data_IF_302963683559
#
_entry.id   IF_302963683559
#
_cell.length_a   1.000
_cell.length_b   1.000
_cell.length_c   1.000
_cell.angle_alpha   90.00
_cell.angle_beta   90.00
_cell.angle_gamma   90.00
#
_symmetry.space_group_name_H-M   'P 1'
#
loop_
_entity.id
_entity.type
_entity.pdbx_description
1 polymer ?
#
# COMPACT_ATOMS: atom_id res chain seq x y z
N UNK A 1 -53.42 22.38 -47.62
CA UNK A 1 -53.43 20.94 -48.10
C UNK A 1 -51.96 21.03 -49.13
N UNK A 2 -50.90 20.45 -48.39
CA UNK A 2 -49.99 19.09 -49.07
C UNK A 2 -49.34 18.50 -48.44
N UNK A 3 -49.56 17.30 -48.13
CA UNK A 3 -48.70 16.33 -48.64
C UNK A 3 -47.78 15.70 -48.23
N UNK A 4 -47.20 14.97 -47.30
CA UNK A 4 -46.11 14.15 -47.12
C UNK A 4 -45.23 12.98 -48.19
N UNK A 5 -44.47 12.85 -48.12
CA UNK A 5 -43.49 11.74 -48.66
C UNK A 5 -43.45 10.68 -47.43
N UNK A 6 -43.61 9.76 -47.56
CA UNK A 6 -43.62 8.22 -48.08
C UNK A 6 -41.93 7.90 -47.76
N UNK A 7 -41.47 6.68 -47.02
CA UNK A 7 -41.41 5.40 -47.38
C UNK A 7 -40.11 5.55 -48.32
N UNK A 8 -39.19 4.53 -47.84
CA UNK A 8 -38.62 3.61 -49.08
C UNK A 8 -37.98 2.67 -47.71
N UNK A 9 -38.70 1.27 -47.81
CA UNK A 9 -38.06 0.17 -46.82
C UNK A 9 -36.80 -0.89 -47.95
N UNK A 10 -36.15 -1.41 -47.45
CA UNK A 10 -35.94 -2.83 -48.08
C UNK A 10 -35.34 -2.46 -49.20
N UNK A 11 -33.44 -3.18 -48.89
CA UNK A 11 -32.94 -3.91 -49.73
C UNK A 11 -31.35 -4.20 -49.83
N UNK A 12 -30.89 -5.13 -49.79
CA UNK A 12 -29.57 -5.90 -49.70
C UNK A 12 -28.82 -6.10 -47.95
N UNK A 13 -29.40 -7.36 -47.81
CA UNK A 13 -28.20 -8.44 -47.22
C UNK A 13 -27.96 -9.82 -48.16
N UNK A 14 -26.93 -9.70 -48.37
CA UNK A 14 -25.65 -10.25 -47.83
C UNK A 14 -24.45 -10.47 -48.82
N UNK A 15 -23.04 -9.67 -48.33
CA UNK A 15 -22.00 -10.41 -48.93
C UNK A 15 -20.68 -10.20 -47.75
N UNK A 16 -21.01 -11.29 -47.01
CA UNK A 16 -19.23 -11.30 -46.11
C UNK A 16 -19.26 -12.33 -45.76
N UNK A 17 -19.42 -13.53 -46.29
CA UNK A 17 -19.45 -15.14 -45.56
C UNK A 17 -18.30 -15.75 -46.90
N UNK A 18 -16.88 -15.38 -47.11
CA UNK A 18 -16.44 -16.48 -47.52
C UNK A 18 -14.66 -16.12 -46.70
N UNK A 19 -13.94 -16.41 -45.33
CA UNK A 19 -12.94 -17.25 -45.85
C UNK A 19 -12.75 -18.21 -44.30
N UNK A 20 -12.95 -19.48 -44.01
CA UNK A 20 -13.22 -20.30 -43.12
C UNK A 20 -13.34 -21.97 -44.12
N UNK A 21 -12.17 -22.56 -44.02
CA UNK A 21 -12.04 -24.25 -44.49
C UNK A 21 -12.14 -24.11 -46.01
N UNK A 22 -10.08 -24.62 -46.19
CA UNK A 22 -9.70 -25.74 -46.43
C UNK A 22 -8.60 -26.02 -46.62
N UNK A 23 -7.98 -26.96 -45.80
CA UNK A 23 -8.72 -28.22 -45.71
C UNK A 23 -8.09 -28.84 -44.60
N UNK A 24 -8.43 -30.07 -43.91
CA UNK A 24 -7.42 -31.18 -42.68
C UNK A 24 -7.09 -32.35 -43.86
N UNK A 25 -6.12 -32.37 -43.62
CA UNK A 25 -5.88 -34.40 -43.50
C UNK A 25 -4.18 -34.18 -43.77
N UNK A 26 -2.92 -34.35 -42.88
CA UNK A 26 -2.71 -36.17 -43.22
C UNK A 26 -2.06 -36.39 -41.60
N UNK A 27 -2.21 -37.53 -40.92
CA UNK A 27 -2.31 -38.02 -39.94
C UNK A 27 -0.69 -38.55 -39.34
N UNK A 28 0.24 -38.88 -37.93
CA UNK A 28 1.00 -39.57 -37.64
C UNK A 28 2.76 -39.48 -38.07
N UNK A 29 3.12 -39.12 -37.02
CA UNK A 29 4.68 -39.43 -36.32
C UNK A 29 4.87 -38.58 -35.47
N UNK A 30 4.10 -39.52 -34.02
CA UNK A 30 5.11 -39.52 -32.69
C UNK A 30 6.65 -39.36 -33.02
N UNK A 31 6.40 -38.12 -32.01
CA UNK A 31 7.85 -38.81 -31.47
C UNK A 31 8.01 -37.58 -30.12
N UNK A 32 7.39 -39.05 -29.11
CA UNK A 32 7.64 -37.96 -27.39
C UNK A 32 8.70 -37.74 -27.47
N UNK A 33 9.52 -36.51 -26.83
CA UNK A 33 10.81 -35.97 -26.37
C UNK A 33 10.69 -36.19 -25.06
N UNK A 34 10.79 -37.10 -24.64
CA UNK A 34 10.82 -37.18 -22.76
C UNK A 34 11.79 -36.26 -22.19
N UNK A 35 11.40 -34.98 -21.46
CA UNK A 35 12.22 -34.40 -20.15
C UNK A 35 13.00 -34.86 -19.63
N UNK A 36 14.40 -34.23 -19.57
CA UNK A 36 15.92 -34.78 -19.48
C UNK A 36 16.15 -35.56 -18.02
N UNK A 37 16.08 -36.50 -18.21
CA UNK A 37 16.24 -37.26 -16.97
C UNK A 37 17.43 -37.34 -16.14
N UNK A 38 17.47 -36.13 -15.13
CA UNK A 38 19.00 -36.24 -13.85
C UNK A 38 19.34 -37.19 -14.47
N UNK A 39 20.96 -37.78 -14.58
CA UNK A 39 21.88 -38.49 -14.03
C UNK A 39 22.28 -38.41 -12.66
N UNK A 40 22.62 -38.99 -12.21
CA UNK A 40 22.95 -39.45 -11.18
C UNK A 40 24.06 -39.31 -10.85
N UNK A 41 24.92 -37.96 -9.93
CA UNK A 41 26.33 -37.67 -10.25
C UNK A 41 27.34 -38.74 -9.44
N UNK A 42 27.87 -38.86 -9.92
CA UNK A 42 29.42 -39.88 -9.55
C UNK A 42 29.74 -39.31 -9.01
N UNK A 43 30.40 -40.30 -7.96
CA UNK A 43 31.18 -39.23 -6.42
C UNK A 43 32.53 -38.76 -7.32
N UNK A 44 33.21 -37.79 -6.83
CA UNK A 44 34.41 -37.40 -7.55
C UNK A 44 35.35 -38.03 -6.78
N UNK A 45 35.74 -38.96 -7.74
CA UNK A 45 37.44 -39.52 -6.83
C UNK A 45 38.24 -38.36 -6.43
N UNK A 46 38.34 -37.86 -5.28
CA UNK A 46 39.40 -37.01 -5.04
C UNK A 46 40.60 -37.47 -5.29
N UNK A 47 41.54 -37.22 -6.04
CA UNK A 47 42.98 -37.18 -6.38
C UNK A 47 43.62 -35.50 -6.16
N UNK A 48 43.75 -34.64 -5.56
CA UNK A 48 44.28 -33.54 -5.89
C UNK A 48 45.92 -33.79 -4.83
N UNK A 49 46.94 -33.77 -6.03
CA UNK A 49 48.42 -33.53 -5.00
C UNK A 49 48.66 -32.26 -4.94
N UNK A 50 48.38 -31.92 -3.50
CA UNK A 50 48.95 -30.96 -2.45
C UNK A 50 50.80 -30.48 -3.42
N UNK A 51 50.57 -29.91 -3.91
CA UNK A 51 51.54 -29.00 -4.15
C UNK A 51 52.37 -28.29 -2.52
N UNK A 52 53.56 -28.56 -2.36
CA UNK A 52 54.21 -28.17 -0.83
C UNK A 52 53.99 -26.82 -0.44
N UNK A 53 53.78 -26.55 0.61
CA UNK A 53 53.56 -25.45 1.21
C UNK A 53 54.88 -24.30 1.74
N UNK A 54 54.58 -23.49 0.75
CA UNK A 54 55.56 -22.52 0.99
C UNK A 54 54.97 -21.50 2.32
N UNK A 55 55.78 -21.20 3.25
CA UNK A 55 55.45 -20.29 4.66
C UNK A 55 55.48 -19.40 3.85
N UNK A 56 53.88 -18.58 4.18
CA UNK A 56 53.70 -17.03 3.68
C UNK A 56 53.95 -16.56 4.96
N UNK A 57 54.71 -15.58 4.79
CA UNK A 57 55.32 -14.67 5.86
C UNK A 57 54.06 -13.87 6.51
N UNK A 58 54.07 -13.95 8.02
CA UNK A 58 53.11 -12.90 8.88
C UNK A 58 52.14 -11.96 8.13
N UNK A 59 50.98 -12.61 7.76
CA UNK A 59 49.91 -11.65 6.97
C UNK A 59 49.45 -10.78 8.24
N UNK A 60 49.80 -9.68 7.85
CA UNK A 60 49.74 -8.34 8.81
C UNK A 60 47.79 -8.33 8.47
N UNK A 61 47.26 -9.02 9.07
CA UNK A 61 45.68 -8.46 9.08
C UNK A 61 45.78 -7.29 9.91
N UNK A 62 45.49 -5.84 8.93
CA UNK A 62 45.08 -4.72 9.34
C UNK A 62 43.52 -5.24 9.98
N UNK A 63 43.18 -4.57 11.00
CA UNK A 63 42.02 -5.31 11.93
C UNK A 63 41.15 -4.07 10.97
N UNK A 64 40.21 -4.23 10.65
CA UNK A 64 39.17 -3.57 10.08
C UNK A 64 38.62 -2.40 10.57
N UNK A 65 38.89 -0.95 10.09
CA UNK A 65 38.43 0.06 10.54
C UNK A 65 37.55 0.12 11.75
N UNK A 66 38.04 0.64 12.79
CA UNK A 66 37.15 0.70 13.66
C UNK A 66 35.87 1.68 13.28
N UNK A 67 34.93 1.53 12.82
CA UNK A 67 33.67 2.37 12.51
C UNK A 67 33.67 3.18 14.08
N UNK A 68 33.24 4.50 13.95
CA UNK A 68 32.60 5.38 15.27
C UNK A 68 31.72 4.61 15.46
N UNK A 69 31.97 4.76 16.97
CA UNK A 69 30.49 4.07 17.94
C UNK A 69 29.28 4.95 17.81
N UNK A 70 28.25 4.58 17.24
CA UNK A 70 26.98 5.23 16.95
C UNK A 70 26.50 6.17 18.31
N UNK A 71 26.00 7.16 18.29
CA UNK A 71 25.90 7.91 19.56
C UNK A 71 24.42 6.93 20.25
N UNK A 72 24.77 7.13 21.25
CA UNK A 72 23.20 6.63 21.96
C UNK A 72 22.27 7.34 21.62
N UNK A 73 20.87 6.47 21.26
CA UNK A 73 20.07 7.05 20.62
C UNK A 73 19.38 8.08 21.01
N UNK A 74 19.51 8.93 20.96
CA UNK A 74 18.69 10.09 21.25
C UNK A 74 17.34 10.46 20.90
N UNK A 75 16.02 9.71 21.68
CA UNK A 75 14.61 10.03 20.89
C UNK A 75 14.13 11.03 21.60
N UNK A 76 14.32 12.05 20.95
CA UNK A 76 13.35 13.63 21.17
C UNK A 76 12.28 13.32 20.48
N UNK A 77 11.19 13.42 21.51
CA UNK A 77 10.16 12.71 20.57
C UNK A 77 9.14 14.06 20.05
N UNK A 78 8.72 13.47 18.57
CA UNK A 78 8.29 14.34 17.95
C UNK A 78 7.10 15.42 18.56
N UNK A 79 7.14 16.67 17.86
CA UNK A 79 5.97 17.27 18.64
C UNK A 79 4.70 16.62 18.13
N UNK A 80 3.41 16.17 18.62
CA UNK A 80 2.45 16.10 18.49
C UNK A 80 1.23 17.26 18.60
N UNK A 81 0.50 17.04 17.93
CA UNK A 81 -1.05 17.63 17.12
C UNK A 81 -2.23 17.09 18.20
N UNK A 82 -2.37 17.55 19.22
CA UNK A 82 -3.68 17.81 20.20
C UNK A 82 -5.28 17.53 18.97
N UNK A 83 -4.84 17.63 17.81
CA UNK A 83 -6.20 17.88 17.14
C UNK A 83 -6.32 16.70 16.54
N UNK A 84 -4.99 15.96 16.38
CA UNK A 84 -4.53 14.52 15.55
C UNK A 84 -5.01 13.14 16.46
N UNK A 85 -4.63 13.58 17.99
CA UNK A 85 -5.29 12.49 18.95
C UNK A 85 -6.94 12.55 18.92
N UNK A 86 -7.81 14.08 18.79
CA UNK A 86 -8.91 13.97 18.71
C UNK A 86 -9.72 13.07 17.68
N UNK A 87 -9.19 13.47 16.37
CA UNK A 87 -9.71 12.58 15.84
C UNK A 87 -9.41 11.02 15.70
N UNK A 88 -8.51 10.53 16.65
CA UNK A 88 -8.74 8.88 16.85
C UNK A 88 -9.79 8.25 17.52
N UNK A 89 -10.22 9.66 18.70
CA UNK A 89 -12.09 9.02 19.01
C UNK A 89 -13.23 9.01 18.16
N UNK A 90 -12.72 9.20 16.71
CA UNK A 90 -14.39 8.91 16.03
C UNK A 90 -14.03 7.58 15.29
N UNK A 91 -12.87 6.88 15.83
CA UNK A 91 -13.14 5.57 15.40
C UNK A 91 -14.20 5.06 15.63
N UNK A 92 -15.13 4.14 15.57
CA UNK A 92 -15.91 2.96 16.01
C UNK A 92 -15.85 1.72 15.08
N UNK A 93 -15.82 1.05 16.32
CA UNK A 93 -15.44 -0.38 15.94
C UNK A 93 -16.49 -1.70 15.79
N UNK A 94 -17.55 -0.94 16.08
CA UNK A 94 -19.00 -1.07 16.09
C UNK A 94 -19.50 -1.63 14.44
N UNK A 95 -18.94 0.08 14.02
CA UNK A 95 -19.19 0.19 12.12
C UNK A 95 -18.37 -0.71 11.82
N UNK A 96 -16.65 -0.75 11.85
CA UNK A 96 -16.05 -2.03 11.25
C UNK A 96 -16.39 -3.21 11.12
N UNK A 97 -17.10 -3.54 12.47
CA UNK A 97 -17.39 -4.96 12.44
C UNK A 97 -18.79 -5.21 12.09
N UNK A 98 -19.40 -4.31 11.87
CA UNK A 98 -20.81 -4.22 10.63
C UNK A 98 -20.19 -4.44 9.48
N UNK A 99 -19.12 -3.83 8.80
CA UNK A 99 -18.79 -3.68 7.96
C UNK A 99 -18.54 -5.28 6.94
N UNK A 100 -17.58 -5.51 8.12
CA UNK A 100 -17.07 -7.18 7.81
C UNK A 100 -17.94 -8.42 8.08
N UNK A 101 -18.94 -8.28 9.01
CA UNK A 101 -20.14 -9.13 8.68
C UNK A 101 -21.03 -9.38 7.24
N UNK A 102 -21.40 -7.56 6.90
CA UNK A 102 -22.21 -7.72 5.59
C UNK A 102 -20.69 -8.13 4.26
N UNK A 103 -19.73 -7.51 4.58
CA UNK A 103 -18.77 -8.37 3.74
C UNK A 103 -18.71 -9.94 3.69
N UNK A 104 -18.59 -10.42 4.77
CA UNK A 104 -18.68 -12.04 5.08
C UNK A 104 -20.35 -12.36 4.49
N UNK A 105 -21.29 -11.89 4.61
CA UNK A 105 -22.67 -12.22 4.89
C UNK A 105 -22.82 -12.28 2.66
N UNK A 106 -21.93 -11.93 1.65
CA UNK A 106 -22.30 -11.78 0.39
C UNK A 106 -22.14 -13.23 -0.16
N UNK A 107 -21.18 -14.56 0.57
CA UNK A 107 -20.75 -15.90 0.91
C UNK A 107 -19.78 -15.66 -0.11
N UNK A 108 -19.50 -15.01 -1.32
CA UNK A 108 -18.14 -14.67 -1.81
C UNK A 108 -18.52 -13.35 -2.79
N UNK A 109 -17.11 -12.67 -2.93
CA UNK A 109 -16.86 -12.37 -3.55
C UNK A 109 -15.80 -11.73 -4.88
N UNK A 110 -16.03 -13.52 -5.28
CA UNK A 110 -15.06 -13.56 -6.63
C UNK A 110 -15.32 -12.73 -8.04
N UNK A 111 -14.50 -12.48 -8.42
CA UNK A 111 -14.51 -11.50 -9.84
C UNK A 111 -15.21 -11.98 -10.62
N UNK A 112 -14.78 -13.25 -10.91
CA UNK A 112 -16.02 -14.51 -12.06
C UNK A 112 -17.42 -14.51 -11.44
N UNK A 113 -17.82 -13.91 -10.89
CA UNK A 113 -19.27 -14.05 -10.12
C UNK A 113 -20.18 -13.72 -11.50
N UNK A 114 -21.45 -13.72 -11.47
CA UNK A 114 -22.62 -13.28 -12.13
C UNK A 114 -23.38 -12.49 -10.99
N UNK A 115 -23.93 -11.33 -11.88
CA UNK A 115 -25.33 -10.21 -11.07
C UNK A 115 -25.94 -11.61 -10.08
N UNK A 116 -26.09 -10.91 -9.05
CA UNK A 116 -27.06 -11.78 -8.03
C UNK A 116 -27.53 -10.31 -6.51
N UNK A 117 -28.45 -10.15 -6.22
CA UNK A 117 -28.95 -9.45 -5.50
C UNK A 117 -28.28 -9.21 -4.20
N UNK A 118 -28.06 -10.13 -3.40
CA UNK A 118 -27.66 -10.83 -2.25
C UNK A 118 -26.52 -11.51 -1.87
N UNK A 119 -25.94 -11.75 -2.76
CA UNK A 119 -24.91 -12.42 -2.65
C UNK A 119 -23.25 -12.21 -4.06
N UNK A 120 -22.44 -12.13 -3.85
CA UNK A 120 -21.16 -12.54 -5.22
C UNK A 120 -20.55 -10.33 -5.10
N UNK A 121 -19.79 -10.50 -5.91
CA UNK A 121 -19.14 -9.08 -6.14
C UNK A 121 -19.89 -8.03 -6.27
N UNK A 122 -20.98 -8.42 -7.55
CA UNK A 122 -22.00 -7.34 -8.00
C UNK A 122 -22.96 -6.65 -6.45
N UNK A 123 -23.41 -7.79 -5.30
CA UNK A 123 -23.95 -7.40 -4.50
C UNK A 123 -23.25 -6.57 -3.06
N UNK A 124 -21.94 -6.93 -3.27
CA UNK A 124 -20.89 -5.84 -2.62
C UNK A 124 -20.79 -5.21 -3.04
N UNK A 125 -20.36 -4.87 -4.42
CA UNK A 125 -20.54 -3.46 -5.40
C UNK A 125 -21.36 -2.38 -5.38
N UNK A 126 -22.51 -3.13 -5.40
CA UNK A 126 -23.75 -1.87 -4.81
C UNK A 126 -24.20 -1.65 -3.44
N UNK A 127 -23.60 -2.16 -2.51
CA UNK A 127 -23.86 -1.75 -1.19
C UNK A 127 -22.29 -1.15 -0.32
N UNK A 128 -21.17 -1.54 -1.41
CA UNK A 128 -20.31 -0.39 -0.76
C UNK A 128 -20.25 0.96 -1.34
N UNK A 129 -21.03 1.19 -2.83
CA UNK A 129 -21.44 2.30 -3.32
C UNK A 129 -22.44 3.32 -2.71
N UNK A 130 -23.24 2.63 -1.97
CA UNK A 130 -24.69 2.65 -1.37
C UNK A 130 -23.78 3.55 0.33
N UNK A 131 -22.71 3.13 0.62
CA UNK A 131 -21.89 3.17 1.86
C UNK A 131 -21.35 4.85 1.93
N UNK A 132 -20.72 4.58 0.24
CA UNK A 132 -20.05 6.26 0.41
C UNK A 132 -20.91 7.32 -0.17
N UNK A 133 -22.16 6.55 -0.64
CA UNK A 133 -23.30 7.99 -1.27
C UNK A 133 -24.06 7.95 0.01
N UNK A 134 -23.82 7.44 1.40
CA UNK A 134 -24.33 7.55 2.51
C UNK A 134 -23.71 8.96 3.40
N UNK A 135 -22.14 8.64 2.79
CA UNK A 135 -21.20 9.75 3.59
C UNK A 135 -21.34 11.01 3.12
N UNK A 136 -21.12 11.06 1.81
CA UNK A 136 -21.61 12.08 0.75
C UNK A 136 -22.94 12.73 0.97
N UNK A 137 -23.72 12.08 1.14
CA UNK A 137 -25.08 12.76 1.91
C UNK A 137 -25.22 13.55 2.99
N UNK A 138 -24.66 12.51 4.03
CA UNK A 138 -24.53 13.21 5.07
C UNK A 138 -23.30 14.56 4.86
N UNK A 139 -22.88 14.94 4.05
CA UNK A 139 -21.80 15.90 4.19
C UNK A 139 -22.43 16.89 2.76
N UNK A 140 -23.46 17.48 2.77
CA UNK A 140 -23.70 18.22 1.57
C UNK A 140 -22.63 19.43 1.25
N UNK A 141 -22.07 19.96 2.13
CA UNK A 141 -21.39 21.17 2.06
C UNK A 141 -20.11 20.92 1.19
N UNK A 142 -19.49 19.68 1.64
CA UNK A 142 -18.48 19.37 1.00
C UNK A 142 -17.92 18.84 -0.57
N UNK A 143 -18.69 19.08 -1.24
CA UNK A 143 -18.51 18.72 -2.45
C UNK A 143 -18.34 16.96 -3.37
N UNK A 144 -18.20 16.19 -1.75
CA UNK A 144 -17.99 14.80 -2.08
C UNK A 144 -18.26 14.31 -3.06
N UNK A 145 -17.73 13.46 -4.20
CA UNK A 145 -18.09 12.92 -5.41
C UNK A 145 -17.87 11.68 -5.11
N UNK A 146 -18.37 10.45 -5.78
CA UNK A 146 -18.60 9.00 -5.48
C UNK A 146 -19.04 8.26 -6.95
N UNK A 147 -17.89 7.72 -7.31
CA UNK A 147 -17.66 7.24 -8.67
C UNK A 147 -17.38 5.58 -8.68
N UNK A 148 -17.62 5.10 -10.03
CA UNK A 148 -17.69 3.54 -9.82
C UNK A 148 -16.21 3.40 -11.63
N UNK A 149 -15.61 2.83 -11.68
CA UNK A 149 -14.90 2.64 -12.46
C UNK A 149 -14.76 1.23 -13.51
N UNK A 150 -15.30 1.14 -13.96
CA UNK A 150 -15.42 -0.33 -14.91
C UNK A 150 -14.01 -0.98 -15.29
N UNK A 151 -13.97 -2.19 -15.24
CA UNK A 151 -13.10 -3.33 -15.15
C UNK A 151 -13.40 -4.11 -16.30
N UNK A 152 -12.67 -4.40 -16.77
CA UNK A 152 -12.64 -5.95 -17.53
C UNK A 152 -11.74 -7.06 -17.50
N UNK A 153 -12.25 -8.34 -16.57
CA UNK A 153 -11.64 -9.39 -16.45
C UNK A 153 -11.88 -10.44 -16.96
N UNK A 154 -10.80 -10.88 -17.62
CA UNK A 154 -10.70 -12.41 -18.88
C UNK A 154 -9.67 -13.06 -17.81
N UNK A 155 -10.10 -14.46 -17.59
CA UNK A 155 -9.51 -15.36 -16.51
C UNK A 155 -10.00 -17.14 -17.11
N UNK A 156 -8.70 -17.63 -17.57
CA UNK A 156 -9.66 -19.03 -17.16
C UNK A 156 -10.72 -19.08 -18.57
N UNK A 157 -10.32 -18.29 -19.42
CA UNK A 157 -11.84 -18.49 -20.15
C UNK A 157 -13.04 -17.97 -20.01
N UNK A 158 -12.88 -17.19 -18.52
CA UNK A 158 -14.09 -16.70 -18.60
C UNK A 158 -14.03 -15.42 -18.49
N UNK A 159 -15.20 -14.10 -18.55
CA UNK A 159 -15.17 -12.96 -18.16
C UNK A 159 -15.83 -12.25 -17.07
N UNK A 160 -15.98 -11.34 -17.01
CA UNK A 160 -16.43 -10.61 -15.79
C UNK A 160 -15.97 -9.09 -15.76
N UNK A 161 -17.41 -7.82 -15.80
CA UNK A 161 -17.55 -6.90 -15.76
C UNK A 161 -17.43 -6.31 -13.98
N UNK A 162 -16.60 -6.62 -13.04
CA UNK A 162 -16.86 -5.82 -12.39
C UNK A 162 -16.43 -4.45 -11.63
N UNK A 163 -16.93 -3.67 -10.94
CA UNK A 163 -16.00 -1.84 -10.87
C UNK A 163 -15.27 -1.60 -9.85
N UNK A 164 -14.44 -0.94 -10.25
CA UNK A 164 -13.45 -0.37 -8.79
C UNK A 164 -14.56 0.56 -8.22
N UNK A 165 -14.69 1.02 -6.88
CA UNK A 165 -15.63 2.22 -6.42
C UNK A 165 -14.62 2.99 -5.69
N UNK A 166 -14.60 4.24 -5.66
CA UNK A 166 -14.42 5.13 -4.85
C UNK A 166 -15.13 6.49 -4.58
N UNK A 167 -14.38 7.29 -3.74
CA UNK A 167 -15.16 8.66 -2.94
C UNK A 167 -14.18 9.67 -2.83
N UNK A 168 -14.19 10.62 -3.48
CA UNK A 168 -13.30 11.76 -3.46
C UNK A 168 -13.65 12.58 -2.80
N UNK A 169 -13.03 13.03 -1.64
CA UNK A 169 -13.08 14.09 -0.73
C UNK A 169 -11.83 15.21 -1.17
N UNK A 170 -12.44 16.30 -1.76
CA UNK A 170 -11.97 17.25 -2.10
C UNK A 170 -11.15 17.93 -0.91
N UNK A 171 -9.87 18.14 -1.41
CA UNK A 171 -8.81 19.16 -0.25
C UNK A 171 -9.22 21.14 -0.84
N UNK A 172 -8.66 21.32 0.60
CA UNK A 172 -8.65 23.18 -0.15
C UNK A 172 -7.29 23.52 -0.41
N UNK A 173 -6.50 22.96 -0.64
CA UNK A 173 -4.81 23.41 -0.97
C UNK A 173 -4.39 22.32 -2.31
N UNK A 174 -4.60 22.64 -3.62
CA UNK A 174 -4.07 22.01 -4.81
C UNK A 174 -1.95 21.79 -4.42
N UNK A 175 -1.75 22.63 -3.64
CA UNK A 175 -0.24 22.08 -3.49
C UNK A 175 0.07 20.85 -2.38
N UNK A 176 -1.33 20.26 -1.33
CA UNK A 176 -1.04 19.57 -0.86
C UNK A 176 -1.24 17.88 -1.36
N UNK A 177 -1.81 18.25 -3.09
CA UNK A 177 -1.69 17.22 -3.57
C UNK A 177 -2.96 16.08 -3.65
N UNK A 178 -2.95 15.00 -3.99
CA UNK A 178 -3.84 14.09 -3.78
C UNK A 178 -3.17 12.75 -2.71
N UNK A 179 -3.90 12.10 -1.78
CA UNK A 179 -3.44 11.07 -1.36
C UNK A 179 -4.54 9.98 -1.56
N UNK A 180 -4.39 8.58 -2.03
CA UNK A 180 -4.96 7.64 -2.01
C UNK A 180 -5.12 6.03 -0.94
N UNK A 181 -5.91 6.11 -0.05
CA UNK A 181 -6.17 5.00 1.02
C UNK A 181 -6.97 3.68 0.07
N UNK A 182 -6.61 2.57 -0.14
CA UNK A 182 -7.65 1.49 -0.21
C UNK A 182 -7.34 -0.22 -0.31
N UNK A 183 -8.60 -0.55 -0.06
CA UNK A 183 -8.50 -2.16 -0.05
C UNK A 183 -9.09 -2.79 -1.10
N UNK A 184 -9.02 -4.07 -1.44
CA UNK A 184 -9.80 -4.75 -2.34
C UNK A 184 -11.21 -5.54 -1.90
N UNK A 185 -11.89 -5.75 -2.42
CA UNK A 185 -13.07 -6.37 -1.99
C UNK A 185 -13.26 -7.42 -2.45
N UNK A 186 -13.06 -7.90 -2.98
CA UNK A 186 -12.89 -9.22 -4.06
C UNK A 186 -12.38 -10.61 -3.00
N UNK A 187 -12.49 -11.35 -3.41
CA UNK A 187 -12.24 -12.62 -2.94
C UNK A 187 -11.87 -13.98 -4.06
N UNK A 188 -10.58 -14.70 -3.76
CA UNK A 188 -11.07 -15.91 -3.97
C UNK A 188 -10.60 -17.38 -3.30
N UNK A 189 -10.94 -18.42 -3.88
CA UNK A 189 -10.50 -19.78 -3.37
C UNK A 189 -9.91 -20.73 -3.92
N UNK A 190 -8.97 -21.04 -2.97
CA UNK A 190 -7.58 -21.96 -3.63
C UNK A 190 -8.08 -23.25 -3.89
N UNK A 191 -9.17 -23.99 -3.81
CA UNK A 191 -9.65 -25.42 -4.23
C UNK A 191 -9.79 -25.14 -5.42
N UNK A 192 -10.86 -23.78 -6.29
CA UNK A 192 -11.02 -23.54 -7.61
C UNK A 192 -11.13 -22.18 -7.71
N UNK A 193 -9.83 -21.70 -8.33
CA UNK A 193 -9.56 -19.95 -8.64
C UNK A 193 -10.52 -19.75 -10.13
N UNK A 194 -11.24 -20.30 -10.43
CA UNK A 194 -12.15 -19.51 -11.81
C UNK A 194 -13.84 -19.95 -11.05
N UNK A 195 -14.43 -20.42 -9.76
CA UNK A 195 -15.16 -20.55 -9.42
C UNK A 195 -15.97 -19.74 -8.70
N UNK A 196 -16.75 -19.06 -9.18
CA UNK A 196 -17.93 -18.05 -8.17
C UNK A 196 -18.50 -19.00 -7.10
N UNK A 197 -18.74 -20.46 -7.74
CA UNK A 197 -19.65 -21.32 -7.07
C UNK A 197 -19.18 -21.55 -5.25
N UNK A 198 -18.30 -21.57 -5.11
CA UNK A 198 -17.34 -21.72 -3.98
C UNK A 198 -17.37 -20.34 -2.09
N UNK A 199 -18.27 -20.88 -1.21
CA UNK A 199 -18.10 -20.44 -0.22
C UNK A 199 -16.50 -19.64 0.42
N UNK A 200 -16.29 -18.52 0.25
CA UNK A 200 -15.23 -17.87 0.21
C UNK A 200 -15.62 -16.29 1.03
N UNK A 201 -15.69 -16.05 2.63
CA UNK A 201 -16.45 -15.44 3.20
C UNK A 201 -15.82 -14.00 2.82
N UNK A 202 -14.32 -14.54 3.01
CA UNK A 202 -12.93 -13.29 3.00
C UNK A 202 -13.02 -12.29 4.38
N UNK A 203 -13.26 -12.49 5.50
CA UNK A 203 -13.95 -11.34 6.24
C UNK A 203 -12.68 -10.72 6.72
N UNK A 204 -11.50 -11.45 6.90
CA UNK A 204 -9.95 -10.50 7.44
C UNK A 204 -9.40 -10.29 6.05
N UNK A 205 -9.56 -11.37 4.84
CA UNK A 205 -9.10 -10.88 3.45
C UNK A 205 -10.41 -10.69 1.97
N UNK A 206 -10.47 -9.74 2.11
CA UNK A 206 -10.74 -8.87 2.51
C UNK A 206 -11.16 -7.58 3.37
N UNK A 207 -12.06 -8.13 3.99
CA UNK A 207 -13.22 -7.62 4.40
C UNK A 207 -12.63 -6.59 5.42
N UNK A 208 -11.77 -6.81 6.31
CA UNK A 208 -11.24 -6.04 7.39
C UNK A 208 -10.79 -4.75 6.82
N UNK A 209 -9.85 -4.75 5.70
CA UNK A 209 -9.22 -3.39 4.96
C UNK A 209 -10.26 -2.41 3.94
N UNK A 210 -11.39 -3.38 3.68
CA UNK A 210 -12.54 -2.27 3.32
C UNK A 210 -13.48 -1.67 4.75
N UNK A 211 -13.45 -2.20 5.68
CA UNK A 211 -13.81 -1.54 6.88
C UNK A 211 -13.05 -0.34 7.23
N UNK A 212 -11.89 -0.45 7.11
CA UNK A 212 -11.04 0.32 7.68
C UNK A 212 -10.96 1.89 6.70
N UNK A 213 -11.48 1.49 5.18
CA UNK A 213 -11.39 2.67 4.31
C UNK A 213 -12.78 3.35 4.48
N UNK A 214 -13.87 2.68 4.84
CA UNK A 214 -15.22 3.08 4.50
C UNK A 214 -14.90 3.99 6.36
N UNK A 215 -14.52 3.44 7.06
CA UNK A 215 -14.55 4.30 8.50
C UNK A 215 -13.33 5.23 8.26
N UNK A 216 -12.15 5.52 7.68
CA UNK A 216 -11.28 6.58 7.57
C UNK A 216 -12.81 7.61 6.75
N UNK A 217 -13.32 7.30 5.68
CA UNK A 217 -13.73 7.92 4.77
C UNK A 217 -14.89 9.10 5.72
N UNK A 218 -16.11 7.90 6.37
CA UNK A 218 -16.86 8.42 7.18
C UNK A 218 -16.14 9.58 8.30
N UNK A 219 -14.77 9.05 8.80
CA UNK A 219 -14.28 9.86 10.14
C UNK A 219 -14.09 11.07 8.99
N UNK A 220 -12.95 11.48 8.39
CA UNK A 220 -12.40 12.52 7.43
C UNK A 220 -12.97 13.41 6.86
N UNK A 221 -14.41 12.56 6.29
CA UNK A 221 -15.56 13.84 5.70
C UNK A 221 -16.35 14.48 6.88
N UNK A 222 -15.86 14.54 8.29
CA UNK A 222 -16.61 15.36 9.10
C UNK A 222 -15.46 16.49 9.05
N UNK A 223 -14.58 16.60 8.41
CA UNK A 223 -13.70 17.93 8.30
C UNK A 223 -13.49 18.29 7.18
N UNK A 224 -12.42 19.68 6.99
CA UNK A 224 -11.98 20.15 5.86
C UNK A 224 -10.39 19.48 5.80
N UNK A 225 -9.86 19.23 5.00
CA UNK A 225 -8.44 18.51 4.90
C UNK A 225 -7.51 19.63 3.68
N UNK A 226 -6.52 20.12 3.70
CA UNK A 226 -5.33 20.73 2.58
C UNK A 226 -5.38 19.29 1.73
N UNK A 227 -5.01 18.20 1.64
CA UNK A 227 -4.76 17.67 0.15
C UNK A 227 -6.14 16.68 0.33
N UNK A 228 -6.53 16.18 -1.16
CA UNK A 228 -7.39 15.80 -1.47
C UNK A 228 -7.24 14.74 -1.49
N UNK A 229 -8.13 13.80 -0.86
CA UNK A 229 -8.30 12.00 -0.33
C UNK A 229 -9.09 11.23 -0.88
N UNK A 230 -8.72 10.58 -1.83
CA UNK A 230 -9.53 9.65 -3.00
C UNK A 230 -9.55 8.47 -1.74
N UNK A 231 -11.05 7.68 -1.18
CA UNK A 231 -10.79 6.35 -0.87
C UNK A 231 -11.70 5.44 -1.71
N UNK A 232 -10.86 4.22 -1.99
CA UNK A 232 -10.84 3.06 -3.01
C UNK A 232 -10.99 1.99 -2.54
N UNK A 233 -11.91 1.24 -3.06
CA UNK A 233 -11.86 0.16 -3.02
C UNK A 233 -12.05 -0.98 -4.74
N UNK A 234 -10.92 -2.03 -5.00
CA UNK A 234 -10.18 -2.03 -5.41
C UNK A 234 -10.99 -3.66 -5.93
N UNK A 235 -12.07 -3.60 -7.00
CA UNK A 235 -12.02 -5.07 -7.82
C UNK A 235 -10.71 -5.94 -8.25
N UNK A 236 -10.90 -7.26 -7.96
CA UNK A 236 -9.93 -8.06 -9.32
C UNK A 236 -8.24 -7.98 -8.77
N UNK A 237 -8.24 -7.67 -7.39
CA UNK A 237 -6.61 -7.91 -6.51
C UNK A 237 -6.30 -9.13 -6.74
N UNK A 238 -7.28 -10.18 -6.35
CA UNK A 238 -6.72 -11.76 -6.31
C UNK A 238 -6.00 -12.49 -7.41
N UNK A 239 -6.21 -12.34 -8.58
CA UNK A 239 -5.45 -12.26 -9.64
C UNK A 239 -4.13 -12.09 -9.64
N UNK A 240 -2.99 -12.73 -9.49
CA UNK A 240 -2.02 -11.90 -9.78
C UNK A 240 -1.24 -10.85 -10.97
N UNK A 241 -2.41 -10.29 -11.74
CA UNK A 241 -2.18 -8.81 -12.03
C UNK A 241 -3.08 -8.03 -11.42
N UNK A 242 -3.58 -8.22 -10.34
CA UNK A 242 -4.34 -6.92 -9.47
C UNK A 242 -4.96 -6.15 -10.54
N UNK A 243 -5.89 -6.81 -11.15
CA UNK A 243 -6.42 -5.92 -12.38
C UNK A 243 -7.47 -4.67 -11.93
N UNK A 244 -7.99 -4.37 -10.75
CA UNK A 244 -8.97 -3.17 -10.40
C UNK A 244 -7.64 -1.71 -10.04
N UNK A 245 -6.47 -2.46 -8.89
CA UNK A 245 -5.67 -1.01 -9.09
C UNK A 245 -4.42 -0.85 -9.69
N UNK A 246 -4.30 -2.21 -10.81
CA UNK A 246 -3.60 -1.31 -11.81
C UNK A 246 -4.42 -0.76 -12.53
N UNK A 247 -5.73 -0.72 -13.17
CA UNK A 247 -6.74 0.04 -13.98
C UNK A 247 -6.53 1.17 -13.53
N UNK A 248 -6.76 1.47 -12.02
CA UNK A 248 -7.04 2.73 -11.19
C UNK A 248 -5.55 3.10 -11.52
N UNK A 249 -4.08 3.15 -11.05
CA UNK A 249 -3.19 3.48 -11.91
C UNK A 249 -3.10 4.24 -13.03
N UNK A 250 -3.69 3.51 -13.79
CA UNK A 250 -3.80 4.11 -15.43
C UNK A 250 -4.31 5.36 -15.33
N UNK A 251 -5.84 5.30 -14.75
CA UNK A 251 -6.90 6.95 -14.50
C UNK A 251 -6.02 7.61 -14.19
N UNK A 252 -5.08 7.58 -12.56
CA UNK A 252 -4.97 8.41 -12.31
C UNK A 252 -3.92 9.01 -12.87
N UNK A 253 -2.68 8.37 -13.37
CA UNK A 253 -1.69 8.84 -14.63
C UNK A 253 -2.30 9.61 -15.40
N UNK A 254 -3.57 8.81 -16.36
CA UNK A 254 -4.05 9.70 -17.36
C UNK A 254 -5.53 10.92 -17.00
N UNK A 255 -5.12 11.29 -15.72
CA UNK A 255 -5.73 12.84 -15.01
C UNK A 255 -4.75 13.86 -14.87
N UNK A 256 -3.67 12.93 -14.99
CA UNK A 256 -2.33 13.85 -14.25
C UNK A 256 -2.12 14.41 -13.19
N UNK A 257 -3.01 13.53 -11.85
CA UNK A 257 -3.19 13.50 -10.82
C UNK A 257 -1.38 13.68 -9.48
N UNK A 258 -1.37 14.86 -9.11
CA UNK A 258 -0.60 14.95 -8.04
C UNK A 258 -0.27 13.94 -6.79
N UNK A 259 -0.26 12.74 -7.11
CA UNK A 259 -0.06 11.78 -6.01
C UNK A 259 0.76 12.05 -4.90
N UNK A 260 0.71 12.27 -3.18
CA UNK A 260 1.71 12.05 -2.23
C UNK A 260 1.94 11.31 -1.77
N UNK A 261 0.96 10.03 -1.68
CA UNK A 261 1.26 8.64 -0.54
C UNK A 261 -0.23 7.85 -1.37
N UNK A 262 0.32 6.53 -1.30
CA UNK A 262 -1.27 5.66 -1.03
C UNK A 262 -0.88 4.56 -0.46
N UNK A 263 -1.79 4.31 0.55
CA UNK A 263 -2.01 3.50 1.65
C UNK A 263 -2.75 2.34 1.39
N UNK A 264 -2.56 1.04 1.05
CA UNK A 264 -3.20 -0.14 1.05
C UNK A 264 -3.69 -1.09 2.28
N UNK A 265 -4.74 -1.64 2.95
CA UNK A 265 -5.09 -1.89 3.90
C UNK A 265 -5.35 -3.48 3.33
N UNK A 266 -4.74 -4.66 3.61
CA UNK A 266 -5.08 -5.62 2.97
C UNK A 266 -4.41 -6.99 4.39
N UNK A 267 -5.22 -7.66 4.63
CA UNK A 267 -5.37 -8.41 5.89
C UNK A 267 -5.23 -7.81 7.08
N UNK A 268 -6.12 -6.93 7.83
CA UNK A 268 -5.60 -6.05 8.68
C UNK A 268 -6.62 -6.30 10.52
N UNK A 269 -7.49 -7.34 10.38
CA UNK A 269 -7.96 -7.33 11.37
C UNK A 269 -7.79 -8.92 12.05
N UNK A 270 -6.61 -9.78 11.76
CA UNK A 270 -6.40 -10.69 12.86
C UNK A 270 -4.78 -10.48 13.30
N UNK A 271 -5.08 -10.30 15.05
CA UNK A 271 -4.23 -10.25 15.39
C UNK A 271 -3.47 -12.34 15.90
N UNK A 272 -4.01 -12.94 15.52
CA UNK A 272 -4.08 -14.31 15.77
C UNK A 272 -2.93 -14.85 13.97
N UNK A 273 -1.68 -15.37 14.54
CA UNK A 273 -0.66 -16.26 13.85
C UNK A 273 -0.95 -18.23 13.52
N UNK A 274 -0.27 -18.59 12.55
CA UNK A 274 -0.98 -20.02 12.40
C UNK A 274 -0.87 -20.63 13.90
N UNK A 275 -0.20 -20.70 14.34
CA UNK A 275 0.11 -21.53 15.80
C UNK A 275 -1.05 -21.14 16.77
N UNK A 276 -1.73 -19.90 16.60
CA UNK A 276 -1.80 -19.79 17.67
C UNK A 276 -1.08 -18.12 18.45
N UNK A 277 -0.11 -17.99 17.90
CA UNK A 277 0.32 -17.05 18.73
C UNK A 277 -0.13 -15.38 18.57
N UNK A 278 -0.51 -14.40 19.26
CA UNK A 278 -0.79 -13.46 19.28
C UNK A 278 -0.20 -12.07 19.75
N UNK A 279 -0.70 -11.25 18.48
CA UNK A 279 0.40 -10.44 17.98
C UNK A 279 -0.62 -8.63 18.01
N UNK A 280 -0.88 -8.64 19.37
CA UNK A 280 -2.11 -7.71 19.39
C UNK A 280 -2.00 -6.35 19.25
N UNK A 281 -0.62 -5.95 19.14
CA UNK A 281 0.11 -4.47 19.68
C UNK A 281 0.98 -4.46 18.22
N UNK A 282 0.95 -5.94 17.35
CA UNK A 282 2.24 -4.91 16.18
C UNK A 282 1.61 -5.57 14.83
N UNK A 283 1.81 -5.27 13.77
CA UNK A 283 1.54 -4.85 12.25
C UNK A 283 2.79 -4.79 11.68
N UNK A 284 2.82 -5.40 9.88
CA UNK A 284 4.09 -4.75 9.37
C UNK A 284 3.37 -3.96 8.64
N UNK A 285 4.17 -3.54 7.48
CA UNK A 285 4.37 -2.49 6.40
C UNK A 285 5.39 -2.41 5.65
N UNK A 286 4.64 -3.15 4.22
CA UNK A 286 5.55 -3.40 3.24
C UNK A 286 5.71 -1.99 2.11
N UNK A 287 6.88 -2.06 1.53
CA UNK A 287 6.82 -1.29 0.55
C UNK A 287 8.46 -1.62 -0.36
N UNK A 288 7.95 -0.12 -1.64
CA UNK A 288 9.53 -1.07 -2.42
C UNK A 288 10.47 -0.34 -1.93
N UNK A 289 11.71 -0.85 -2.17
CA UNK A 289 12.95 -0.82 -2.21
C UNK A 289 13.21 0.22 -3.69
N UNK A 290 14.45 0.63 -3.61
CA UNK A 290 15.67 1.00 -2.56
C UNK A 290 14.79 1.78 -1.14
N UNK A 291 16.11 1.60 -0.03
CA UNK A 291 16.06 2.16 1.01
C UNK A 291 15.41 3.62 1.38
N UNK A 292 15.31 4.18 -0.02
CA UNK A 292 15.33 6.00 0.03
C UNK A 292 14.64 6.15 -1.26
N UNK A 293 13.61 5.16 -1.38
CA UNK A 293 12.42 5.17 -2.24
C UNK A 293 11.49 5.77 -1.61
N UNK A 294 10.81 6.74 -2.50
CA UNK A 294 9.59 7.27 -1.95
C UNK A 294 8.61 6.56 -0.63
N UNK A 295 8.44 5.12 -1.21
CA UNK A 295 7.67 4.16 -0.94
C UNK A 295 8.11 4.14 0.51
N UNK A 296 9.26 3.77 0.47
CA UNK A 296 9.82 3.14 2.18
C UNK A 296 10.26 4.77 2.49
N UNK A 297 10.16 5.75 2.56
CA UNK A 297 10.22 7.25 3.00
C UNK A 297 8.65 7.01 4.07
N UNK A 298 7.25 6.66 3.07
CA UNK A 298 6.26 6.43 3.59
C UNK A 298 5.75 5.95 4.68
N UNK A 299 6.81 4.52 4.73
CA UNK A 299 6.71 3.69 5.29
C UNK A 299 7.36 3.81 6.96
N UNK A 300 8.84 4.48 6.54
CA UNK A 300 9.01 5.15 7.99
C UNK A 300 8.23 6.18 8.33
N UNK A 301 7.64 7.06 7.65
CA UNK A 301 6.87 8.12 8.23
C UNK A 301 5.79 7.49 9.39
N UNK A 302 4.90 6.29 8.61
CA UNK A 302 4.05 5.72 9.79
C UNK A 302 4.69 5.15 10.93
N UNK A 303 5.58 4.60 10.63
CA UNK A 303 6.42 4.24 11.73
C UNK A 303 6.49 5.08 12.83
N UNK A 304 7.18 6.02 12.52
CA UNK A 304 7.07 7.40 13.48
C UNK A 304 5.26 7.82 14.25
N UNK A 305 4.91 8.23 13.11
CA UNK A 305 3.27 8.56 13.47
C UNK A 305 3.03 7.34 14.67
N UNK A 306 3.06 5.87 14.80
CA UNK A 306 3.01 5.13 15.46
C UNK A 306 3.39 5.43 16.63
N UNK A 307 4.90 5.92 17.07
CA UNK A 307 5.50 6.38 17.93
C UNK A 307 5.06 7.60 18.31
N UNK A 308 4.89 8.63 17.96
CA UNK A 308 4.74 9.63 18.22
C UNK A 308 2.70 9.77 18.80
N UNK A 309 1.72 9.36 18.11
CA UNK A 309 0.54 9.38 17.99
C UNK A 309 -0.09 7.91 19.14
N UNK A 310 0.78 7.07 18.84
CA UNK A 310 0.03 5.26 19.37
C UNK A 310 0.95 5.13 20.31
N UNK A 311 1.26 5.33 20.94
CA UNK A 311 2.20 5.23 22.43
C UNK A 311 2.44 3.71 22.84
N UNK A 312 2.60 3.04 21.96
CA UNK A 312 3.07 1.46 22.16
C UNK A 312 1.27 0.93 22.13
N UNK A 313 0.65 1.33 21.62
CA UNK A 313 -0.72 0.71 21.80
C UNK A 313 -0.93 0.03 20.24
N UNK A 314 0.23 0.42 19.00
CA UNK A 314 -0.05 -0.16 18.08
C UNK A 314 1.46 -0.22 17.44
N UNK A 315 2.56 -1.25 17.30
CA UNK A 315 3.90 -1.21 16.49
C UNK A 315 3.80 -1.55 15.42
N UNK A 316 4.70 -0.48 14.30
CA UNK A 316 4.87 -0.76 13.25
C UNK A 316 6.22 -1.43 12.68
N UNK A 317 6.52 -2.76 12.37
CA UNK A 317 7.72 -3.14 11.59
C UNK A 317 7.47 -2.89 10.30
N UNK A 318 8.70 -2.13 9.81
CA UNK A 318 9.44 -1.48 8.62
C UNK A 318 10.08 -2.73 7.84
N UNK A 319 9.27 -3.22 7.04
CA UNK A 319 9.72 -4.97 6.10
C UNK A 319 10.72 -4.15 5.06
N UNK A 320 11.77 -4.69 4.49
CA UNK A 320 12.79 -4.63 3.79
C UNK A 320 12.34 -4.77 2.26
N UNK A 321 11.76 -5.84 1.84
CA UNK A 321 11.04 -6.53 1.15
C UNK A 321 9.71 -5.68 0.25
N UNK A 322 9.70 -5.57 -0.90
CA UNK A 322 8.27 -5.08 -1.63
C UNK A 322 7.28 -6.12 -0.81
N UNK A 323 7.40 -7.36 -0.80
CA UNK A 323 6.28 -7.86 -0.45
C UNK A 323 7.04 -9.69 -0.44
N UNK A 324 6.38 -10.57 0.29
CA UNK A 324 6.85 -11.95 0.92
C UNK A 324 6.47 -12.55 -1.18
N UNK A 325 7.37 -13.71 -0.79
CA UNK A 325 7.50 -14.45 -1.94
C UNK A 325 5.88 -15.02 -2.28
N UNK A 326 5.65 -14.87 -3.30
CA UNK A 326 4.71 -15.33 -3.93
C UNK A 326 3.43 -14.80 -3.39
N UNK A 327 3.28 -13.64 -2.29
CA UNK A 327 2.21 -12.77 -1.99
C UNK A 327 2.15 -11.23 -3.04
N UNK A 328 0.99 -11.16 -2.92
CA UNK A 328 0.67 -9.77 -4.02
C UNK A 328 -0.11 -8.67 -3.26
N UNK A 329 -0.17 -7.50 -3.30
CA UNK A 329 -1.35 -6.76 -2.28
C UNK A 329 -0.81 -5.40 -3.82
N UNK A 330 -1.96 -4.47 -3.95
CA UNK A 330 -2.39 -3.20 -4.60
C UNK A 330 -1.56 -2.38 -4.41
N UNK A 331 -0.59 -2.19 -3.53
CA UNK A 331 0.29 -1.47 -3.53
C UNK A 331 1.68 -1.57 -4.61
N UNK A 332 1.89 -2.56 -5.09
CA UNK A 332 2.74 -3.07 -6.19
C UNK A 332 2.47 -2.52 -7.31
N UNK A 333 1.05 -2.05 -7.77
CA UNK A 333 0.28 -1.54 -8.66
C UNK A 333 0.75 0.14 -8.97
N UNK A 334 0.75 0.28 -7.68
CA UNK A 334 1.24 2.12 -7.49
C UNK A 334 3.01 2.32 -7.65
N UNK A 335 3.71 1.23 -7.11
CA UNK A 335 5.28 1.17 -6.99
C UNK A 335 5.58 0.83 -8.24
N UNK A 336 4.78 0.26 -9.11
CA UNK A 336 5.43 -0.23 -10.08
C UNK A 336 5.20 1.17 -11.25
N UNK A 337 4.42 1.85 -10.93
CA UNK A 337 4.35 3.14 -12.04
C UNK A 337 5.51 4.55 -10.78
N UNK A 338 6.17 3.74 -10.13
CA UNK A 338 7.42 4.80 -9.40
C UNK A 338 6.15 5.72 -8.12
N UNK A 339 5.03 5.35 -8.18
CA UNK A 339 4.07 5.98 -6.95
C UNK A 339 4.18 5.68 -5.56
N UNK A 340 4.42 6.32 -4.76
CA UNK A 340 4.73 6.06 -3.38
C UNK A 340 3.47 5.20 -2.77
N UNK A 341 4.37 3.62 -2.15
CA UNK A 341 2.81 3.43 -1.64
C UNK A 341 3.54 2.17 -0.58
N UNK A 342 2.46 2.10 0.29
CA UNK A 342 2.55 1.38 1.51
C UNK A 342 1.34 0.40 1.13
N UNK A 343 1.58 -1.04 1.88
CA UNK A 343 0.66 -1.92 3.09
C UNK A 343 0.89 -2.29 3.62
N UNK A 344 -0.16 -2.16 4.44
CA UNK A 344 -0.57 -2.37 5.95
C UNK A 344 -1.09 -3.52 5.74
N UNK A 345 -0.36 -4.51 6.31
CA UNK A 345 -0.57 -5.94 7.14
C UNK A 345 -0.50 -6.24 8.31
N UNK A 346 -1.63 -7.26 9.00
CA UNK A 346 -1.18 -7.83 10.07
C UNK A 346 -0.08 -8.61 10.14
N UNK A 347 0.03 -8.79 11.87
CA UNK A 347 1.77 -8.84 12.05
C UNK A 347 2.11 -10.36 11.64
N UNK A 348 1.60 -11.71 11.31
CA UNK A 348 1.08 -12.66 11.32
C UNK A 348 0.35 -13.15 10.75
N UNK A 349 0.11 -13.29 9.09
CA UNK A 349 -1.11 -13.73 8.65
C UNK A 349 -1.07 -15.40 8.52
N UNK A 350 -1.88 -16.22 8.82
CA UNK A 350 -2.52 -17.35 8.66
C UNK A 350 -3.07 -17.57 7.66
N UNK A 351 -2.07 -18.67 6.68
CA UNK A 351 -2.65 -19.26 5.51
C UNK A 351 -3.49 -20.28 5.56
N UNK A 352 -3.93 -20.74 6.88
CA UNK A 352 -4.43 -21.87 6.86
C UNK A 352 -6.20 -21.40 6.85
N UNK A 353 -6.22 -20.19 6.67
CA UNK A 353 -7.79 -19.61 6.94
C UNK A 353 -7.87 -18.66 6.05
N UNK A 354 -6.94 -17.85 5.23
CA UNK A 354 -7.01 -17.40 3.94
C UNK A 354 -7.53 -18.38 2.35
N UNK A 355 -8.07 -17.37 1.73
CA UNK A 355 -8.31 -18.21 0.50
C UNK A 355 -8.97 -19.59 0.50
N UNK A 356 -10.10 -19.62 1.49
CA UNK A 356 -10.80 -20.32 1.81
C UNK A 356 -12.17 -20.25 2.69
N UNK A 357 -13.17 -21.14 2.81
CA UNK A 357 -14.37 -20.87 3.74
C UNK A 357 -14.16 -20.71 5.52
N UNK A 358 -13.05 -20.59 5.31
CA UNK A 358 -12.55 -20.39 6.95
C UNK A 358 -12.13 -18.69 7.44
N UNK A 359 -11.81 -18.01 6.89
CA UNK A 359 -11.56 -17.08 6.38
C UNK A 359 -13.37 -16.28 6.83
N UNK A 360 -13.66 -16.08 8.36
CA UNK A 360 -14.66 -15.52 8.80
C UNK A 360 -14.60 -14.39 9.76
N UNK A 361 -15.79 -13.65 10.33
CA UNK A 361 -15.29 -12.50 11.11
C UNK A 361 -15.11 -12.99 12.91
N UNK A 362 -15.34 -14.14 13.18
CA UNK A 362 -14.37 -14.82 14.37
C UNK A 362 -12.55 -14.96 14.32
N UNK A 363 -12.40 -14.49 13.28
CA UNK A 363 -11.02 -14.06 13.26
C UNK A 363 -10.57 -12.59 13.51
N UNK A 364 -11.75 -11.92 12.91
CA UNK A 364 -11.26 -10.27 13.18
C UNK A 364 -11.45 -10.04 14.49
N UNK A 365 -10.55 -9.24 15.18
CA UNK A 365 -10.27 -8.78 16.47
C UNK A 365 -10.82 -7.16 16.30
N UNK A 366 -11.80 -6.78 17.05
CA UNK A 366 -12.53 -5.50 16.93
C UNK A 366 -11.37 -4.41 17.68
N UNK A 367 -11.19 -4.86 18.85
CA UNK A 367 -9.71 -3.38 18.77
C UNK A 367 -8.38 -3.61 17.99
N UNK A 368 -8.51 -5.25 17.64
CA UNK A 368 -7.15 -4.67 16.55
C UNK A 368 -7.40 -3.78 15.64
N UNK A 369 -8.45 -4.12 15.33
CA UNK A 369 -8.53 -3.53 14.17
C UNK A 369 -9.08 -1.55 14.26
N UNK A 370 -9.78 -1.82 15.05
CA UNK A 370 -9.69 0.14 15.90
C UNK A 370 -8.04 0.93 15.85
N UNK A 371 -7.33 -0.39 16.30
CA UNK A 371 -5.67 0.58 16.46
C UNK A 371 -5.34 0.74 14.85
N UNK A 372 -5.44 -0.59 14.26
CA UNK A 372 -5.25 -0.28 12.68
C UNK A 372 -5.59 0.74 11.82
N UNK A 373 -6.62 1.22 12.07
CA UNK A 373 -8.21 2.47 11.66
C UNK A 373 -7.09 3.34 12.36
N UNK A 374 -6.87 3.57 13.70
CA UNK A 374 -6.32 4.25 14.24
C UNK A 374 -5.09 4.93 13.60
N UNK A 375 -4.24 3.48 13.69
CA UNK A 375 -2.86 4.11 13.11
C UNK A 375 -2.47 4.94 11.46
N UNK A 376 -3.59 4.19 10.40
CA UNK A 376 -3.89 4.68 9.31
C UNK A 376 -4.67 6.02 9.28
N UNK A 377 -5.55 6.54 10.31
CA UNK A 377 -6.11 7.93 10.62
C UNK A 377 -5.20 8.92 10.90
N UNK A 378 -4.19 8.28 11.72
CA UNK A 378 -2.93 9.26 12.25
C UNK A 378 -2.00 9.86 11.27
N UNK A 379 -1.59 8.59 10.33
CA UNK A 379 -0.93 8.64 8.96
C UNK A 379 -1.38 9.79 7.83
N UNK A 380 -2.58 9.50 7.72
CA UNK A 380 -3.49 10.06 6.87
C UNK A 380 -3.49 11.78 6.97
N UNK A 381 -4.16 12.05 8.29
CA UNK A 381 -4.07 13.65 8.21
C UNK A 381 -2.94 13.85 8.72
N UNK A 382 -1.85 13.69 9.12
CA UNK A 382 -0.18 14.07 8.78
C UNK A 382 0.36 14.39 7.52
N UNK A 383 -0.07 13.57 6.62
CA UNK A 383 0.37 13.44 5.14
C UNK A 383 -0.76 14.45 4.75
N UNK A 384 -2.24 14.48 5.16
CA UNK A 384 -3.39 15.59 4.45
C UNK A 384 -3.11 16.92 4.59
N UNK A 385 -2.86 17.24 5.70
CA UNK A 385 -3.08 18.44 6.74
C UNK A 385 -1.74 18.92 6.84
N UNK A 386 -0.74 18.32 6.97
CA UNK A 386 0.65 18.74 7.63
C UNK A 386 1.70 19.81 6.19
N UNK A 387 2.01 20.80 6.48
CA UNK A 387 2.75 21.65 6.06
C UNK A 387 3.51 21.00 4.43
N UNK A 388 3.90 21.50 3.73
CA UNK A 388 4.55 20.96 2.07
C UNK A 388 6.17 20.91 3.08
N UNK A 389 6.45 19.70 2.32
CA UNK A 389 8.35 19.30 2.70
C UNK A 389 9.00 20.66 2.16
N UNK A 390 9.91 20.75 2.99
CA UNK A 390 10.95 21.75 2.88
C UNK A 390 11.61 21.69 1.41
N UNK A 391 11.85 22.66 0.66
CA UNK A 391 12.35 22.19 -1.05
C UNK A 391 14.51 23.14 -0.71
N UNK A 392 14.81 22.84 -2.08
CA UNK A 392 16.12 23.44 -2.13
C UNK A 392 16.89 23.21 -0.91
N UNK A 393 18.07 21.96 -0.74
CA UNK A 393 19.00 22.28 -0.06
C UNK A 393 19.78 22.47 -0.11
N UNK A 394 20.96 22.08 0.76
CA UNK A 394 22.41 22.39 0.71
C UNK A 394 23.07 22.01 2.35
N UNK A 395 23.90 20.68 2.28
CA UNK A 395 24.75 20.43 3.31
C UNK A 395 26.54 20.75 2.93
N UNK A 396 26.51 21.45 4.02
CA UNK A 396 28.29 21.93 4.23
C UNK A 396 28.90 21.10 5.21
N UNK A 397 29.46 20.13 4.01
CA UNK A 397 30.43 19.09 4.71
C UNK A 397 31.45 19.32 5.51
N UNK A 398 31.86 20.66 5.51
CA UNK A 398 32.87 21.34 6.18
C UNK A 398 32.34 21.61 7.84
N UNK A 399 31.68 21.80 7.80
CA UNK A 399 30.71 22.36 8.99
C UNK A 399 29.55 21.46 9.44
N UNK A 400 29.49 20.62 8.52
CA UNK A 400 27.92 19.88 8.92
C UNK A 400 26.63 20.54 9.31
N UNK A 401 26.62 21.21 8.47
CA UNK A 401 25.49 22.61 8.48
C UNK A 401 24.46 22.00 6.97
N UNK A 402 23.09 21.63 7.47
CA UNK A 402 22.23 21.64 6.46
C UNK A 402 21.59 23.01 6.60
N UNK A 403 20.63 23.48 5.23
CA UNK A 403 19.95 24.36 5.68
C UNK A 403 19.21 24.15 4.21
N UNK A 404 17.81 24.57 4.50
CA UNK A 404 16.32 24.25 3.26
C UNK A 404 15.70 25.91 2.79
N UNK A 405 15.37 26.32 2.18
CA UNK A 405 14.31 26.75 1.57
C UNK A 405 13.43 26.91 2.93
N UNK A 406 13.09 28.20 3.61
CA UNK A 406 11.93 28.45 4.41
C UNK A 406 10.09 27.58 3.75
N UNK A 407 9.44 27.00 4.65
CA UNK A 407 8.10 26.62 4.00
C UNK A 407 7.15 27.94 4.32
N UNK A 408 6.52 28.07 4.23
CA UNK A 408 5.47 29.27 4.46
C UNK A 408 4.60 28.23 5.16
N UNK A 409 4.26 29.22 6.69
CA UNK A 409 3.32 28.37 7.76
C UNK A 409 4.28 27.98 8.34
N UNK A 410 5.19 27.06 8.40
CA UNK A 410 6.23 26.58 8.91
C UNK A 410 6.74 27.32 10.59
N UNK A 411 6.38 26.75 11.43
CA UNK A 411 7.02 27.42 13.22
C UNK A 411 8.32 26.97 13.33
N UNK A 412 8.42 25.01 13.16
CA UNK A 412 9.91 24.48 13.16
C UNK A 412 9.77 23.74 12.12
N UNK A 413 10.80 23.08 12.14
CA UNK A 413 10.97 21.63 11.49
C UNK A 413 11.59 20.33 12.09
N UNK A 414 10.93 19.01 12.11
CA UNK A 414 11.15 17.56 12.89
C UNK A 414 12.85 17.99 11.56
N UNK A 415 13.74 17.40 11.83
CA UNK A 415 15.12 16.89 11.50
C UNK A 415 15.65 15.64 12.03
N UNK A 416 15.01 14.20 10.95
CA UNK A 416 15.28 12.81 11.59
C UNK A 416 16.72 12.23 10.55
N UNK A 417 17.04 11.87 11.54
CA UNK A 417 18.56 11.24 11.09
C UNK A 417 18.41 9.54 11.03
N UNK A 418 18.89 8.78 10.45
CA UNK A 418 18.61 7.59 9.70
C UNK A 418 20.17 6.86 9.51
N UNK A 419 20.60 6.06 10.56
CA UNK A 419 22.15 5.11 10.02
C UNK A 419 21.80 4.18 8.56
N UNK A 420 22.91 3.89 8.07
CA UNK A 420 23.15 3.03 7.20
C UNK A 420 22.71 1.27 7.41
N UNK A 421 21.87 1.19 6.48
CA UNK A 421 20.53 -0.04 6.63
C UNK A 421 19.55 -0.16 7.59
N UNK A 422 19.26 0.89 8.25
CA UNK A 422 18.36 1.01 9.16
C UNK A 422 17.18 1.32 8.19
N UNK A 423 15.63 0.75 8.77
CA UNK A 423 14.49 0.73 8.07
C UNK A 423 13.65 1.74 8.77
N UNK A 424 14.11 2.60 9.98
CA UNK A 424 13.41 3.99 10.70
C UNK A 424 14.43 5.01 10.86
N UNK A 425 14.00 5.86 11.43
CA UNK A 425 14.55 7.08 11.41
C UNK A 425 14.99 6.56 13.59
N UNK A 426 16.21 7.01 13.63
CA UNK A 426 16.91 6.67 14.81
C UNK A 426 16.97 7.51 15.41
N UNK A 427 17.25 8.90 15.02
CA UNK A 427 17.23 10.25 15.83
C UNK A 427 16.56 11.13 15.11
N UNK A 428 15.56 12.00 16.00
CA UNK A 428 15.16 12.99 15.53
C UNK A 428 14.80 13.72 16.65
N UNK A 429 15.57 15.47 15.64
CA UNK A 429 15.45 16.72 16.53
C UNK A 429 14.70 17.71 15.83
N UNK A 430 14.32 18.77 16.90
CA UNK A 430 13.37 19.73 16.38
C UNK A 430 14.13 21.50 16.27
N UNK A 431 14.01 22.13 15.25
CA UNK A 431 14.79 23.70 15.16
C UNK A 431 13.66 24.11 14.73
N UNK A 432 13.74 25.65 15.26
CA UNK A 432 12.91 26.54 14.65
C UNK A 432 13.52 27.20 13.37
N UNK A 433 14.24 27.19 13.26
CA UNK A 433 15.39 27.56 11.60
C UNK A 433 15.30 26.97 10.69
N UNK A 434 15.01 27.05 9.70
CA UNK A 434 15.59 26.62 8.02
C UNK A 434 16.96 26.07 8.33
N UNK A 435 17.43 25.41 9.23
CA UNK A 435 18.55 25.02 8.85
C UNK A 435 19.04 24.01 10.50
N UNK A 436 19.91 23.13 10.26
CA UNK A 436 20.15 22.23 11.70
C UNK A 436 22.03 21.63 11.37
N UNK A 437 22.64 22.02 12.54
CA UNK A 437 24.16 21.55 12.28
C UNK A 437 23.72 20.14 13.46
N UNK A 438 24.79 19.13 12.41
CA UNK A 438 25.20 18.08 13.61
C UNK A 438 26.52 17.78 13.44
N UNK A 439 27.28 17.79 14.48
CA UNK A 439 29.16 17.48 13.98
C UNK A 439 29.73 15.90 13.72
N UNK A 440 27.81 15.18 13.92
CA UNK A 440 28.58 13.77 13.61
C UNK A 440 27.79 13.23 12.22
N UNK A 441 27.09 14.45 11.27
CA UNK A 441 26.09 13.97 10.62
C UNK A 441 26.64 12.92 9.59
N UNK A 442 28.02 12.59 9.52
CA UNK A 442 28.64 11.62 8.69
C UNK A 442 28.26 10.23 8.85
N UNK A 443 28.02 9.98 10.25
CA UNK A 443 27.58 8.49 11.10
C UNK A 443 25.99 8.41 9.83
N UNK A 444 25.29 9.23 9.56
CA UNK A 444 24.05 8.78 8.99
C UNK A 444 24.18 8.97 7.48
N UNK A 445 22.83 7.81 7.22
CA UNK A 445 22.95 7.80 5.20
C UNK A 445 22.29 8.82 5.02
N UNK A 446 21.13 9.00 5.42
CA UNK A 446 20.02 10.18 4.80
C UNK A 446 19.49 10.75 6.55
N UNK A 447 19.52 12.17 5.81
CA UNK A 447 18.75 13.25 6.56
C UNK A 447 16.83 13.47 6.02
N UNK A 448 16.16 13.39 6.99
CA UNK A 448 14.83 13.17 6.52
C UNK A 448 14.21 15.19 7.11
N UNK A 449 13.78 15.33 6.16
CA UNK A 449 13.33 17.12 6.93
C UNK A 449 11.92 17.02 6.78
N UNK A 450 11.30 17.68 7.63
CA UNK A 450 9.44 17.83 7.54
C UNK A 450 9.24 19.38 8.53
N UNK A 451 8.40 20.07 7.71
CA UNK A 451 7.85 21.05 8.12
C UNK A 451 6.57 21.05 9.30
N UNK A 452 6.54 22.20 10.22
CA UNK A 452 5.76 21.70 11.26
C UNK A 452 5.88 23.44 11.74
N UNK A 453 4.02 23.56 11.67
CA UNK A 453 3.50 24.76 11.75
C UNK A 453 2.49 25.06 13.31
N UNK A 454 1.97 26.17 13.52
CA UNK A 454 1.88 26.61 14.63
C UNK A 454 0.96 25.79 16.04
N UNK A 455 0.62 24.50 15.33
CA UNK A 455 -0.58 23.95 15.81
C UNK A 455 0.68 22.62 16.09
N UNK A 456 1.88 22.46 15.83
CA UNK A 456 2.32 21.27 16.32
C UNK A 456 1.95 20.23 14.86
N UNK A 457 1.19 20.53 14.00
CA UNK A 457 0.80 19.60 13.12
C UNK A 457 2.43 19.24 11.95
N UNK A 458 2.60 17.93 11.86
CA UNK A 458 4.01 17.68 11.12
C UNK A 458 3.48 17.73 10.02
N UNK A 459 4.28 17.84 9.23
CA UNK A 459 4.09 17.79 7.52
C UNK A 459 4.65 16.51 6.94
N UNK A 460 4.94 16.50 5.71
CA UNK A 460 5.63 15.03 4.95
C UNK A 460 7.27 15.41 5.21
N UNK A 461 7.59 14.19 5.19
CA UNK A 461 8.91 14.41 5.04
C UNK A 461 9.35 14.25 3.56
N UNK A 462 11.12 14.98 3.54
CA UNK A 462 11.61 14.81 2.40
C UNK A 462 13.02 14.55 2.78
N UNK A 463 13.56 12.84 2.28
CA UNK A 463 15.08 12.36 2.58
C UNK A 463 15.96 13.43 1.70
N UNK A 464 16.91 13.23 2.17
CA UNK A 464 17.88 14.03 1.45
C UNK A 464 19.18 13.01 1.90
N UNK A 465 20.58 12.01 1.07
CA UNK A 465 21.44 11.78 1.15
C UNK A 465 22.51 12.61 1.56
N UNK A 466 23.13 12.09 2.71
CA UNK A 466 24.24 12.82 3.42
C UNK A 466 25.35 12.17 2.46
N UNK A 467 25.94 13.10 2.01
CA UNK A 467 27.52 12.76 1.25
C UNK A 467 28.58 12.06 2.29
N UNK A 468 29.17 10.65 1.78
CA UNK A 468 30.10 10.61 2.35
C UNK A 468 30.92 11.23 2.81
N UNK A 469 31.85 11.01 3.54
CA UNK A 469 33.66 11.96 4.19
C UNK A 469 34.48 11.21 3.11
N UNK A 470 34.62 12.13 2.43
CA UNK A 470 36.06 12.27 1.54
C UNK A 470 37.12 11.29 2.21
N UNK A 471 37.39 9.93 1.95
CA UNK A 471 38.56 9.26 2.25
C UNK A 471 39.93 10.16 2.16
N UNK A 472 40.14 10.81 3.12
CA UNK A 472 42.08 10.95 2.71
C UNK A 472 42.99 10.24 2.54
#
# INVERSE_FOLDING_TARGET
MKKNPSHLYKTLAPVLVLVMLIGSTLACSLTEEDPPTLAPRQPMSTTTSQPPLVPVGPVTIQAPPVLPELPPEVQEEVPTNNSVTNWLLYVDNNRMMNTVLAMENFQNRHNLGVPAPDKGIFAAELYLKARFDEIKDGNPDKQIAVYTQPLSISYGGLSSNPDNIFMVLPGLDASAGVLVVGAHYDTINNASVTSSDLLQPGADDNGSGVSIVLELARVMAQGYHRATIIFVLFAGEEFEQRFGSTNFVGYLKGNNLDIKGVLTLDMVGSPTGPNGERYDNQMRVFSAPPADSGSRELARLMELVSRAYMQGEMNVTVEELLDRSGRWGDHMSFSNEGISAIRMIEYRDDPTRTHNAMDRSDDVDPAYLGRMTKLALATLLVLADGPNPPQDYRIDTGTWHLEWTPVPGATAYAVALRFPGSSVYNQIFTTPESGFTWPQMSLYETVGVAAIDENGQLGRFVEWRIPPVPTQ
#
